data_IF_106449222858
#
_entry.id   IF_106449222858
#
_cell.length_a   1.000
_cell.length_b   1.000
_cell.length_c   1.000
_cell.angle_alpha   90.00
_cell.angle_beta   90.00
_cell.angle_gamma   90.00
#
_symmetry.space_group_name_H-M   'P 1'
#
loop_
_entity.id
_entity.type
_entity.pdbx_description
1 polymer ?
#
# COMPACT_ATOMS: atom_id res chain seq x y z
N UNK A 1 17.57 -26.20 -52.66
CA UNK A 1 16.32 -26.69 -51.80
C UNK A 1 16.84 -26.79 -50.61
N UNK A 2 17.81 -26.48 -49.87
CA UNK A 2 18.23 -26.23 -48.27
C UNK A 2 17.63 -25.19 -48.20
N UNK A 3 18.20 -24.40 -49.02
CA UNK A 3 18.33 -22.49 -48.62
C UNK A 3 16.80 -22.26 -48.26
N UNK A 4 15.77 -22.94 -49.42
CA UNK A 4 14.53 -22.33 -49.81
C UNK A 4 14.10 -22.56 -48.18
N UNK A 5 14.00 -23.89 -47.67
CA UNK A 5 14.10 -25.15 -46.11
C UNK A 5 14.67 -23.87 -45.41
N UNK A 6 15.58 -23.14 -45.09
CA UNK A 6 16.02 -22.69 -44.53
C UNK A 6 15.28 -21.10 -43.96
N UNK A 7 14.78 -20.57 -45.11
CA UNK A 7 14.35 -19.12 -45.54
C UNK A 7 12.61 -19.49 -44.75
N UNK A 8 12.24 -20.25 -45.34
CA UNK A 8 10.86 -20.95 -45.13
C UNK A 8 10.55 -21.10 -43.14
N UNK A 9 12.10 -22.00 -42.86
CA UNK A 9 11.92 -22.34 -41.04
C UNK A 9 12.01 -20.71 -40.48
N UNK A 10 13.49 -19.57 -41.20
CA UNK A 10 13.24 -18.25 -40.03
C UNK A 10 12.13 -17.79 -39.95
N UNK A 11 11.27 -17.91 -41.55
CA UNK A 11 10.05 -16.84 -41.41
C UNK A 11 8.99 -17.22 -40.45
N UNK A 12 8.65 -18.56 -40.34
CA UNK A 12 7.86 -19.59 -39.52
C UNK A 12 8.49 -18.74 -37.63
N UNK A 13 9.46 -18.72 -38.18
CA UNK A 13 10.00 -18.79 -36.31
C UNK A 13 9.95 -17.16 -36.21
N UNK A 14 10.48 -15.93 -37.12
CA UNK A 14 9.88 -14.57 -36.75
C UNK A 14 8.47 -14.49 -36.58
N UNK A 15 7.42 -15.17 -37.28
CA UNK A 15 6.16 -14.88 -36.73
C UNK A 15 5.70 -15.50 -36.00
N UNK A 16 5.99 -16.83 -35.47
CA UNK A 16 6.23 -17.12 -33.88
C UNK A 16 6.59 -15.94 -33.29
N UNK A 17 7.54 -15.40 -32.86
CA UNK A 17 8.58 -14.44 -32.48
C UNK A 17 7.64 -13.17 -31.70
N UNK A 18 7.24 -12.86 -33.47
CA UNK A 18 5.99 -11.25 -33.23
C UNK A 18 4.75 -11.31 -32.75
N UNK A 19 4.46 -12.80 -32.97
CA UNK A 19 3.26 -12.81 -31.94
C UNK A 19 3.15 -12.83 -30.60
N UNK A 20 4.11 -13.59 -30.13
CA UNK A 20 4.61 -13.87 -28.66
C UNK A 20 5.06 -12.38 -28.03
N UNK A 21 5.47 -11.33 -29.08
CA UNK A 21 5.91 -10.13 -28.22
C UNK A 21 4.98 -9.18 -28.63
N UNK A 22 4.04 -9.69 -29.34
CA UNK A 22 2.71 -8.45 -29.21
C UNK A 22 1.92 -9.20 -27.92
N UNK A 23 1.56 -10.77 -27.40
CA UNK A 23 1.13 -10.62 -26.90
C UNK A 23 1.40 -10.19 -25.38
N UNK A 24 2.89 -10.21 -24.69
CA UNK A 24 3.73 -9.82 -24.36
C UNK A 24 3.26 -8.77 -23.86
N UNK A 25 3.06 -7.36 -25.26
CA UNK A 25 2.97 -5.86 -25.06
C UNK A 25 1.46 -5.95 -24.46
N UNK A 26 0.75 -7.27 -25.01
CA UNK A 26 -0.85 -6.63 -24.68
C UNK A 26 -0.83 -7.61 -22.90
N UNK A 27 -0.31 -8.28 -22.41
CA UNK A 27 -0.07 -8.52 -20.90
C UNK A 27 0.76 -7.21 -20.15
N UNK A 28 1.59 -6.66 -20.91
CA UNK A 28 2.44 -5.72 -20.32
C UNK A 28 1.17 -4.43 -19.82
N UNK A 29 0.74 -4.17 -20.87
CA UNK A 29 -0.31 -2.80 -21.14
C UNK A 29 -1.04 -3.14 -20.22
N UNK A 30 -1.86 -4.69 -19.54
CA UNK A 30 -2.93 -5.00 -18.84
C UNK A 30 -2.04 -4.59 -17.33
N UNK A 31 -1.12 -5.04 -16.88
CA UNK A 31 -0.56 -4.91 -16.05
C UNK A 31 -0.26 -3.26 -15.20
N UNK A 32 0.16 -2.60 -16.40
CA UNK A 32 0.50 -1.07 -16.20
C UNK A 32 -0.98 -1.05 -15.22
N UNK A 33 -2.17 -1.05 -16.11
CA UNK A 33 -3.60 -0.48 -15.83
C UNK A 33 -3.86 -0.74 -14.59
N UNK A 34 -3.23 -2.18 -14.05
CA UNK A 34 -3.72 -2.59 -12.92
C UNK A 34 -2.65 -1.70 -11.96
N UNK A 35 -1.40 -1.55 -12.21
CA UNK A 35 -0.58 -0.89 -11.02
C UNK A 35 -1.25 0.64 -11.21
N UNK A 36 -1.81 1.54 -12.18
CA UNK A 36 -2.26 2.77 -12.12
C UNK A 36 -3.37 2.40 -10.89
N UNK A 37 -4.37 1.40 -10.88
CA UNK A 37 -5.23 1.30 -10.07
C UNK A 37 -5.33 1.59 -8.93
N UNK A 38 -3.79 0.56 -8.77
CA UNK A 38 -3.39 0.44 -7.40
C UNK A 38 -2.75 1.67 -6.90
N UNK A 39 -2.24 2.13 -7.63
CA UNK A 39 -1.32 3.44 -7.24
C UNK A 39 -2.26 4.72 -7.09
N UNK A 40 -3.60 4.85 -7.95
CA UNK A 40 -4.37 5.47 -7.58
C UNK A 40 -5.42 5.11 -6.07
N UNK A 41 -5.56 3.65 -5.44
CA UNK A 41 -6.21 3.43 -4.51
C UNK A 41 -5.12 3.78 -3.39
N UNK A 42 -3.84 3.68 -3.14
CA UNK A 42 -3.30 4.33 -2.21
C UNK A 42 -3.01 5.52 -2.43
N UNK A 43 -2.91 6.32 -3.24
CA UNK A 43 -3.35 7.74 -3.21
C UNK A 43 -4.34 8.10 -2.27
N UNK A 44 -5.29 7.76 -2.60
CA UNK A 44 -7.14 7.78 -1.74
C UNK A 44 -6.83 7.19 -0.68
N UNK A 45 -6.36 6.19 -0.42
CA UNK A 45 -5.77 6.07 1.22
C UNK A 45 -4.80 6.62 1.60
N UNK A 46 -3.86 7.18 1.08
CA UNK A 46 -2.80 8.00 1.20
C UNK A 46 -3.18 9.34 2.31
N UNK A 47 -4.09 10.09 1.49
CA UNK A 47 -5.16 11.39 1.78
C UNK A 47 -5.94 10.68 2.33
N UNK A 48 -6.91 9.77 2.59
CA UNK A 48 -7.46 9.75 3.63
C UNK A 48 -6.76 9.38 5.07
N UNK A 49 -5.79 8.74 5.07
CA UNK A 49 -5.13 9.15 6.48
C UNK A 49 -4.32 9.75 6.52
N UNK A 50 -3.61 11.09 6.00
CA UNK A 50 -3.11 12.26 5.66
C UNK A 50 -4.48 13.32 6.89
N UNK A 51 -5.53 13.22 5.79
CA UNK A 51 -7.21 13.87 6.27
C UNK A 51 -7.39 13.11 8.13
N UNK A 52 -7.53 12.30 8.09
CA UNK A 52 -7.87 11.76 9.46
C UNK A 52 -6.34 11.87 10.56
N UNK A 53 -4.99 11.72 10.14
CA UNK A 53 -4.28 12.54 10.69
C UNK A 53 -3.99 13.55 11.25
N UNK A 54 -4.43 14.30 10.35
CA UNK A 54 -4.84 16.56 10.85
C UNK A 54 -5.83 16.22 11.22
N UNK A 55 -6.88 15.86 11.24
CA UNK A 55 -7.92 15.39 12.40
C UNK A 55 -7.81 15.05 13.77
N UNK A 56 -6.78 14.15 13.92
CA UNK A 56 -6.38 13.38 15.02
C UNK A 56 -5.37 14.12 15.84
N UNK A 57 -4.19 14.82 15.29
CA UNK A 57 -3.29 15.28 15.53
C UNK A 57 -3.23 16.67 16.48
N UNK A 58 -4.55 17.62 16.11
CA UNK A 58 -4.76 18.24 17.35
C UNK A 58 -5.37 18.38 18.54
N UNK A 59 -6.30 16.47 18.21
CA UNK A 59 -6.99 16.65 19.43
C UNK A 59 -6.00 15.36 20.13
N UNK A 60 -4.85 14.90 19.48
CA UNK A 60 -3.89 14.55 20.64
C UNK A 60 -2.75 15.89 21.08
N UNK A 61 -2.79 16.63 20.50
CA UNK A 61 -2.08 18.00 21.23
C UNK A 61 -2.94 18.45 22.53
N UNK A 62 -4.11 18.73 22.25
CA UNK A 62 -4.61 18.34 23.17
C UNK A 62 -5.28 17.46 24.44
N UNK A 63 -4.96 16.33 24.29
CA UNK A 63 -5.02 15.19 25.23
C UNK A 63 -3.59 15.38 25.39
N UNK A 64 -2.24 15.44 24.88
CA UNK A 64 -0.94 15.46 25.77
C UNK A 64 -0.71 16.87 26.53
N UNK A 65 -1.51 18.03 26.19
CA UNK A 65 -1.48 19.28 26.86
C UNK A 65 -2.00 19.14 28.36
N UNK A 66 -3.61 18.17 28.57
CA UNK A 66 -3.88 17.93 29.26
C UNK A 66 -3.14 17.33 30.57
N UNK A 67 -2.23 15.69 29.62
CA UNK A 67 -1.15 15.10 30.16
C UNK A 67 -0.48 15.97 30.90
N UNK A 68 0.55 16.83 30.31
CA UNK A 68 1.40 17.38 31.10
C UNK A 68 0.95 18.58 32.33
N UNK A 69 -0.45 18.34 32.39
CA UNK A 69 -0.58 19.34 33.86
C UNK A 69 -0.35 18.79 35.00
N UNK A 70 0.04 19.83 36.06
CA UNK A 70 0.75 18.55 36.89
C UNK A 70 -0.04 18.22 37.73
N UNK A 71 -1.14 18.39 37.77
CA UNK A 71 -1.92 17.66 38.74
C UNK A 71 -2.58 16.33 38.16
N UNK A 72 -2.40 16.13 36.93
CA UNK A 72 -2.45 14.91 35.96
C UNK A 72 -1.00 14.31 35.80
N UNK A 73 0.08 15.06 35.63
CA UNK A 73 1.25 13.75 35.45
C UNK A 73 1.54 13.12 36.86
N UNK A 74 1.52 14.03 37.99
CA UNK A 74 1.54 13.31 38.92
C UNK A 74 0.73 11.66 39.44
N UNK A 75 -0.67 12.12 38.90
CA UNK A 75 -1.49 10.99 38.74
C UNK A 75 -1.52 9.61 37.81
N UNK A 76 -0.23 10.11 36.65
CA UNK A 76 -0.36 8.74 35.59
C UNK A 76 0.30 7.59 35.43
N UNK A 77 1.31 7.94 37.32
CA UNK A 77 2.12 6.88 36.74
C UNK A 77 1.20 5.06 38.37
N UNK A 78 0.49 6.09 38.83
CA UNK A 78 -0.30 5.65 39.25
C UNK A 78 -1.17 4.60 38.66
N UNK A 79 -2.31 5.81 37.49
CA UNK A 79 -3.29 5.07 36.66
C UNK A 79 -2.73 3.97 35.94
N UNK A 80 -1.43 4.37 35.10
CA UNK A 80 -0.71 2.79 34.44
C UNK A 80 -1.09 1.98 35.21
N UNK A 81 0.06 1.36 36.28
CA UNK A 81 -0.06 1.01 37.17
C UNK A 81 -1.50 0.13 37.35
N UNK A 82 -2.63 1.00 37.70
CA UNK A 82 -3.98 0.09 37.92
C UNK A 82 -4.56 -0.19 36.53
N UNK A 83 -4.71 0.35 35.40
CA UNK A 83 -4.42 0.07 34.18
C UNK A 83 -4.20 -1.16 33.56
N UNK A 84 -2.79 -1.62 33.81
CA UNK A 84 -2.11 -2.73 33.29
C UNK A 84 -2.30 -3.76 34.48
N UNK A 85 -2.56 -3.60 35.59
CA UNK A 85 -3.17 -4.63 36.67
C UNK A 85 -4.47 -4.86 36.45
N UNK A 86 -5.03 -4.32 35.62
CA UNK A 86 -6.90 -4.66 35.15
C UNK A 86 -6.64 -6.09 34.27
N UNK A 87 -6.77 -7.10 34.87
CA UNK A 87 -7.31 -8.14 34.20
C UNK A 87 -8.56 -8.22 33.02
N UNK A 88 -8.12 -7.49 31.69
CA UNK A 88 -8.74 -7.60 30.44
C UNK A 88 -10.13 -8.17 30.85
N UNK A 89 -11.38 -7.58 31.42
CA UNK A 89 -12.41 -8.72 31.44
C UNK A 89 -13.25 -8.55 30.03
N UNK A 90 -12.94 -10.20 29.26
CA UNK A 90 -13.24 -10.25 28.17
C UNK A 90 -14.79 -10.11 28.12
N UNK A 91 -15.04 -9.48 27.33
CA UNK A 91 -16.83 -9.53 26.84
C UNK A 91 -17.32 -9.58 25.99
#
# INVERSE_FOLDING_TARGET
>A
MLLIYAIQGAWRAYRRARRRARELSVYAGKEVIALERLAAQLNEHGFALEHSASELFPKLGQVLAFLEQPLVAVTIPWLLRRAIRRPYRRR
#
